data_IF_488434636729
#
_entry.id   IF_488434636729
#
_cell.length_a   1.000
_cell.length_b   1.000
_cell.length_c   1.000
_cell.angle_alpha   90.00
_cell.angle_beta   90.00
_cell.angle_gamma   90.00
#
_symmetry.space_group_name_H-M   'P 1'
#
loop_
_entity.id
_entity.type
_entity.pdbx_description
1 polymer ?
#
# COMPACT_ATOMS: atom_id res chain seq x y z
N UNK A 1 -5.33 -2.73 5.18
CA UNK A 1 -6.55 -1.91 4.90
C UNK A 1 -6.71 -1.03 4.78
N UNK A 2 -7.14 -0.46 4.10
CA UNK A 2 -7.37 1.42 3.93
C UNK A 2 -8.05 1.71 4.73
N UNK A 3 -7.22 3.55 5.20
CA UNK A 3 -8.07 3.85 6.62
C UNK A 3 -8.51 5.18 5.90
N UNK A 4 -8.96 5.53 4.44
CA UNK A 4 -9.52 6.84 3.94
C UNK A 4 -9.59 5.86 2.48
N UNK A 5 -10.53 6.33 1.71
CA UNK A 5 -11.10 6.19 0.53
C UNK A 5 -10.14 7.18 -0.10
N UNK A 6 -9.95 6.77 -1.61
CA UNK A 6 -8.60 7.96 -2.19
C UNK A 6 -8.38 6.84 -3.27
N UNK A 7 -7.61 7.13 -4.09
CA UNK A 7 -7.09 6.97 -5.32
C UNK A 7 -5.47 6.23 -4.62
N UNK A 8 -5.21 4.39 -4.91
CA UNK A 8 -3.82 3.69 -4.66
C UNK A 8 -3.42 4.38 -5.52
N UNK A 9 -1.77 4.40 -5.28
CA UNK A 9 -0.82 4.18 -5.62
C UNK A 9 0.52 3.17 -5.24
N UNK A 10 0.83 2.78 -6.23
CA UNK A 10 2.26 1.32 -5.66
C UNK A 10 3.70 2.29 -5.42
N UNK A 11 3.75 2.89 -5.98
CA UNK A 11 5.04 3.94 -6.29
C UNK A 11 4.44 5.81 -6.01
N UNK A 12 5.97 6.26 -5.69
CA UNK A 12 5.90 7.61 -5.43
C UNK A 12 5.58 8.61 -7.35
N UNK A 13 6.05 7.91 -7.62
CA UNK A 13 5.30 8.57 -9.53
C UNK A 13 5.09 7.58 -10.60
N UNK A 14 4.27 7.40 -11.64
CA UNK A 14 3.99 6.32 -12.56
C UNK A 14 4.62 5.53 -13.29
N UNK A 15 6.15 6.32 -13.55
CA UNK A 15 7.67 5.42 -13.83
C UNK A 15 8.42 5.13 -12.53
N UNK A 16 7.83 5.33 -11.80
CA UNK A 16 9.11 5.09 -10.33
C UNK A 16 8.67 3.64 -9.89
N UNK A 17 9.77 2.91 -9.32
CA UNK A 17 9.50 1.66 -8.75
C UNK A 17 8.76 1.72 -7.79
N UNK A 18 7.83 0.50 -7.69
CA UNK A 18 6.65 0.51 -6.46
C UNK A 18 7.73 0.47 -4.92
N UNK A 19 6.96 0.49 -4.21
CA UNK A 19 7.55 0.68 -2.42
C UNK A 19 7.27 -1.03 -2.19
N UNK A 20 7.02 -1.93 -2.70
CA UNK A 20 6.94 -3.05 -2.45
C UNK A 20 6.47 -3.62 -3.30
N UNK A 21 6.55 -5.38 -3.27
CA UNK A 21 6.14 -6.12 -4.44
C UNK A 21 5.48 -7.18 -3.75
N UNK A 22 5.12 -8.65 -4.24
CA UNK A 22 4.44 -9.53 -3.38
C UNK A 22 5.92 -10.21 -3.57
N UNK A 23 5.67 -10.98 -2.03
CA UNK A 23 6.57 -11.66 -2.26
C UNK A 23 7.74 -11.31 -1.11
N UNK A 24 8.00 -9.94 -1.54
CA UNK A 24 8.49 -9.07 -0.12
C UNK A 24 8.38 -8.84 0.97
N UNK A 25 9.49 -8.90 1.71
CA UNK A 25 9.52 -8.78 3.64
C UNK A 25 9.77 -7.34 3.73
N UNK A 26 8.76 -6.94 4.68
CA UNK A 26 8.75 -5.13 4.81
C UNK A 26 8.99 -5.07 6.37
N UNK A 27 9.78 -4.00 7.17
CA UNK A 27 10.02 -3.80 8.34
C UNK A 27 9.02 -3.13 8.91
N UNK A 28 8.71 -2.61 10.07
CA UNK A 28 8.11 -1.50 10.54
C UNK A 28 8.17 -0.52 9.89
N UNK A 29 7.27 0.76 9.85
CA UNK A 29 7.73 1.63 9.14
C UNK A 29 7.74 1.98 7.92
N UNK A 30 7.71 0.76 7.73
CA UNK A 30 8.15 1.01 6.19
C UNK A 30 6.94 1.19 5.18
N UNK A 31 7.23 2.10 4.14
CA UNK A 31 5.86 2.48 3.44
C UNK A 31 5.51 1.62 2.66
N UNK A 32 4.55 1.01 2.40
CA UNK A 32 4.07 0.18 1.52
C UNK A 32 2.67 1.06 -0.16
N UNK A 33 2.34 1.96 0.14
CA UNK A 33 1.75 2.58 -0.76
C UNK A 33 1.39 4.02 -0.66
N UNK A 34 0.56 4.49 -1.07
CA UNK A 34 0.38 5.70 -0.72
C UNK A 34 -1.37 5.62 -1.37
N UNK A 35 -2.49 6.43 -0.59
CA UNK A 35 -3.49 6.93 -1.09
C UNK A 35 -3.51 8.29 -1.24
N UNK A 36 -4.12 8.64 -2.53
CA UNK A 36 -4.45 9.89 -2.56
C UNK A 36 -5.64 10.22 -2.23
N UNK A 37 -6.37 11.36 -1.34
CA UNK A 37 -7.46 11.57 -0.85
C UNK A 37 -7.28 13.00 -0.39
N UNK A 38 -8.82 13.95 -0.85
CA UNK A 38 -8.86 14.98 -1.10
C UNK A 38 -7.39 15.71 -0.88
N UNK A 39 -6.36 15.56 -2.59
CA UNK A 39 -5.34 16.32 -2.79
C UNK A 39 -4.29 15.74 -1.93
N UNK A 40 -4.34 15.33 -1.14
CA UNK A 40 -3.21 14.87 -0.05
C UNK A 40 -2.83 13.25 -0.07
N UNK A 41 -1.50 13.58 -0.81
CA UNK A 41 -0.81 11.97 -0.32
C UNK A 41 -0.69 11.51 1.08
N UNK A 42 -1.19 10.00 1.00
CA UNK A 42 -1.25 9.46 2.56
C UNK A 42 -0.45 8.31 2.50
N UNK A 43 0.64 7.90 2.91
CA UNK A 43 1.44 6.63 3.20
C UNK A 43 1.24 6.09 3.87
N UNK A 44 0.98 5.11 3.57
CA UNK A 44 0.44 3.33 4.30
C UNK A 44 1.63 2.92 4.87
N UNK A 45 2.26 2.56 5.70
CA UNK A 45 3.21 1.98 6.42
C UNK A 45 2.96 0.63 7.03
N UNK A 46 3.81 -0.09 7.52
CA UNK A 46 3.78 -1.39 7.68
C UNK A 46 3.72 -1.24 9.04
N UNK A 47 2.50 -2.24 9.74
CA UNK A 47 2.54 -1.87 11.45
C UNK A 47 4.06 -2.81 11.83
N UNK A 48 4.04 -4.31 11.46
CA UNK A 48 4.65 -4.94 12.18
C UNK A 48 5.82 -5.66 10.84
N UNK A 49 6.71 -6.28 11.20
CA UNK A 49 7.53 -6.86 10.25
C UNK A 49 6.28 -7.69 9.55
N UNK A 50 6.64 -8.08 8.38
CA UNK A 50 5.31 -8.95 7.59
C UNK A 50 6.27 -9.10 6.33
N UNK A 51 5.38 -10.13 5.44
CA UNK A 51 5.59 -10.36 3.82
C UNK A 51 4.73 -10.23 3.27
N UNK A 52 4.67 -9.79 2.15
CA UNK A 52 3.45 -9.22 1.18
C UNK A 52 3.26 -11.07 0.63
N UNK A 53 2.09 -11.03 0.65
CA UNK A 53 1.70 -12.30 -0.09
C UNK A 53 0.81 -11.88 -1.57
N UNK A 54 0.01 -10.72 -1.29
CA UNK A 54 -0.47 -10.33 -2.55
C UNK A 54 -1.01 -8.75 -2.42
N UNK A 55 -0.95 -8.24 -3.36
CA UNK A 55 -1.24 -7.29 -3.60
C UNK A 55 -2.65 -6.91 -3.82
N UNK A 56 -3.46 -6.60 -2.94
CA UNK A 56 -4.78 -6.64 -3.86
C UNK A 56 -5.73 -5.58 -4.43
N UNK A 57 -5.08 -4.33 -4.46
CA UNK A 57 -5.56 -3.13 -4.65
C UNK A 57 -4.29 -2.71 -6.20
N UNK A 58 -5.15 -2.51 -6.93
CA UNK A 58 -4.81 -2.21 -8.36
C UNK A 58 -4.11 -0.69 -8.32
N UNK A 59 -3.15 -0.42 -9.15
CA UNK A 59 -2.48 0.70 -8.99
C UNK A 59 -3.24 1.92 -9.47
N UNK A 60 -2.85 3.23 -9.20
CA UNK A 60 -3.79 4.00 -9.85
C UNK A 60 -5.76 3.64 -9.64
N UNK A 61 -6.20 3.12 -9.08
CA UNK A 61 -7.81 2.51 -9.33
C UNK A 61 -8.18 3.20 -7.88
N UNK A 62 -9.20 3.70 -7.59
CA UNK A 62 -10.37 4.13 -6.32
C UNK A 62 -10.08 2.64 -4.83
N UNK A 63 -10.07 3.57 -4.07
CA UNK A 63 -10.23 2.53 -3.26
C UNK A 63 -10.90 3.02 -1.75
N UNK A 64 -12.13 2.50 -1.83
CA UNK A 64 -12.20 2.77 0.00
C UNK A 64 -12.11 2.18 1.28
N UNK A 65 -12.50 3.15 2.26
CA UNK A 65 -12.10 2.84 3.50
C UNK A 65 -12.70 1.70 4.43
N UNK A 66 -11.52 0.93 4.67
CA UNK A 66 -11.32 -0.32 5.01
C UNK A 66 -11.22 -1.63 4.07
N UNK A 67 -11.31 -1.05 2.96
CA UNK A 67 -10.66 -2.11 1.75
C UNK A 67 -9.03 -2.93 2.17
N UNK A 68 -9.34 -3.97 1.47
CA UNK A 68 -8.05 -4.88 1.76
C UNK A 68 -7.53 -4.10 0.22
N UNK A 69 -5.77 -3.62 1.14
CA UNK A 69 -4.76 -3.24 0.19
C UNK A 69 -3.90 -4.37 -0.13
N UNK A 70 -3.77 -5.23 0.71
CA UNK A 70 -2.75 -6.19 0.81
C UNK A 70 -3.29 -7.27 1.94
N UNK A 71 -2.62 -8.90 1.06
CA UNK A 71 -2.49 -9.98 2.29
C UNK A 71 -1.35 -9.84 2.42
N UNK A 72 -0.95 -10.52 3.89
CA UNK A 72 0.69 -10.45 4.66
C UNK A 72 0.31 -11.62 5.74
N UNK A 73 1.69 -12.04 6.11
CA UNK A 73 1.84 -13.04 6.84
C UNK A 73 3.06 -12.62 7.46
N UNK A 74 3.09 -13.21 8.71
CA UNK A 74 4.09 -12.51 9.83
C UNK A 74 5.53 -13.29 8.75
N UNK A 75 6.61 -12.15 9.01
CA UNK A 75 7.99 -12.82 8.41
C UNK A 75 8.69 -12.85 9.83
#
# INVERSE_FOLDING_TARGET
MSPLAGIFYRSSSPTGAPYTTEGAAVDPGQTLCVVEAMKVMNEIKAESRCRIVKIAAENSRPVTAGQILFLVEPA
#
